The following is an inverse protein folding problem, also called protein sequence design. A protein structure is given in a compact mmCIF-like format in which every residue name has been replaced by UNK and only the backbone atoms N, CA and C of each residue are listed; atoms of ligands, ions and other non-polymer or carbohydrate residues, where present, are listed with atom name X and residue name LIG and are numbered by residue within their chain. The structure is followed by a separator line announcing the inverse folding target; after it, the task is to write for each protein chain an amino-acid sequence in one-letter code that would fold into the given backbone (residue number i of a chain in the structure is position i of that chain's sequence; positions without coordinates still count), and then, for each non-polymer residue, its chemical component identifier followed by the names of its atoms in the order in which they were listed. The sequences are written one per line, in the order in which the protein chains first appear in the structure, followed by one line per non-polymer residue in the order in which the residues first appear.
data_IF_628736850655
#
_entry.id   IF_628736850655
#
_cell.length_a   1.000
_cell.length_b   1.000
_cell.length_c   1.000
_cell.angle_alpha   90.00
_cell.angle_beta   90.00
_cell.angle_gamma   90.00
#
_symmetry.space_group_name_H-M   'P 1'
#
loop_
_entity.id
_entity.type
_entity.pdbx_description
1 polymer ?
#
# COMPACT_ATOMS: atom_id res chain seq x y z
N UNK A 1 26.76 1.89 5.90
CA UNK A 1 26.30 3.09 4.97
C UNK A 1 26.23 2.40 3.37
N UNK A 2 26.55 1.42 2.80
CA UNK A 2 26.40 1.29 1.81
C UNK A 2 25.02 0.42 1.46
N UNK A 3 23.91 1.35 1.33
CA UNK A 3 22.88 1.05 1.11
C UNK A 3 22.86 1.31 -1.07
N UNK A 4 22.64 0.48 -1.83
CA UNK A 4 22.11 0.06 -3.10
C UNK A 4 20.45 0.80 -2.86
N UNK A 5 20.72 2.44 -3.25
CA UNK A 5 19.81 2.55 -3.51
C UNK A 5 19.50 2.58 -5.22
N UNK A 6 18.95 1.89 -6.23
CA UNK A 6 18.83 1.70 -7.80
C UNK A 6 18.67 3.03 -7.98
N UNK A 7 19.64 3.87 -8.44
CA UNK A 7 19.58 4.93 -8.66
C UNK A 7 18.75 5.86 -9.96
N UNK A 8 18.03 5.02 -10.14
CA UNK A 8 17.21 5.04 -11.61
C UNK A 8 15.72 5.43 -11.37
N UNK A 9 15.34 5.00 -10.12
CA UNK A 9 13.83 5.02 -9.28
C UNK A 9 13.57 6.21 -8.61
N UNK A 10 14.83 6.38 -7.81
CA UNK A 10 14.95 7.77 -6.74
C UNK A 10 15.49 9.24 -7.91
N UNK A 11 14.09 9.84 -8.13
CA UNK A 11 14.65 11.04 -8.98
C UNK A 11 13.73 12.20 -8.15
N UNK A 12 14.09 13.50 -8.14
CA UNK A 12 13.84 14.91 -7.37
C UNK A 12 12.26 15.07 -7.21
N UNK A 13 11.44 14.19 -8.73
CA UNK A 13 10.01 14.61 -8.97
C UNK A 13 9.55 13.16 -8.02
N UNK A 14 10.09 12.25 -7.52
CA UNK A 14 9.74 11.19 -6.55
C UNK A 14 9.85 11.71 -5.03
N UNK A 15 10.99 12.11 -4.86
CA UNK A 15 11.03 13.03 -3.47
C UNK A 15 10.34 13.74 -3.29
N UNK A 16 9.91 14.67 -4.12
CA UNK A 16 8.61 15.83 -4.34
C UNK A 16 7.31 15.17 -3.85
N UNK A 17 6.83 14.26 -4.49
CA UNK A 17 5.28 13.50 -4.25
C UNK A 17 5.93 12.81 -2.80
N UNK A 18 6.64 12.48 -2.38
CA UNK A 18 6.98 11.50 -0.86
C UNK A 18 6.47 12.77 -0.16
N UNK A 19 7.14 13.64 -0.16
CA UNK A 19 7.33 15.07 0.81
C UNK A 19 6.06 15.77 0.53
N UNK A 20 5.23 15.63 -0.45
CA UNK A 20 4.08 16.39 -0.22
C UNK A 20 2.75 15.81 0.24
N UNK A 21 2.98 14.27 -0.17
CA UNK A 21 1.96 13.55 0.27
C UNK A 21 2.00 13.46 2.38
N UNK A 22 3.50 13.60 2.82
CA UNK A 22 3.54 13.43 4.36
C UNK A 22 3.39 14.91 4.79
N UNK A 23 3.55 15.90 4.39
CA UNK A 23 3.96 17.75 4.16
C UNK A 23 2.76 17.56 5.46
N UNK A 24 1.32 17.56 5.45
CA UNK A 24 0.51 17.67 6.14
C UNK A 24 0.43 17.30 6.92
N UNK A 25 1.42 15.93 7.41
CA UNK A 25 1.14 15.02 8.57
C UNK A 25 2.43 15.38 9.78
N UNK A 26 3.29 15.92 9.22
CA UNK A 26 4.35 16.50 9.93
C UNK A 26 4.17 17.32 11.18
N UNK A 27 4.60 17.07 12.21
CA UNK A 27 4.66 17.71 13.50
C UNK A 27 6.09 18.33 13.94
N UNK A 28 7.07 17.47 13.26
CA UNK A 28 8.18 17.95 13.54
C UNK A 28 9.14 17.56 12.32
N UNK A 29 9.81 18.47 11.90
CA UNK A 29 10.76 17.99 10.18
C UNK A 29 11.61 16.59 10.78
N UNK A 30 12.03 16.61 12.18
CA UNK A 30 12.80 15.14 12.46
C UNK A 30 11.76 13.85 12.47
N UNK A 31 10.81 14.01 11.73
CA UNK A 31 9.42 12.16 12.13
C UNK A 31 9.65 12.22 10.44
N UNK A 32 10.22 13.26 9.36
CA UNK A 32 10.35 12.78 8.06
C UNK A 32 10.75 11.69 7.60
N UNK A 33 11.54 11.27 8.56
CA UNK A 33 12.69 10.07 8.15
C UNK A 33 12.39 8.89 8.18
N UNK A 34 11.36 8.62 9.46
CA UNK A 34 10.53 7.89 9.84
C UNK A 34 9.36 7.86 8.96
N UNK A 35 8.60 8.75 9.05
CA UNK A 35 7.05 8.57 7.82
C UNK A 35 7.38 8.20 6.68
N UNK A 36 8.41 8.56 5.81
CA UNK A 36 8.76 8.34 4.42
C UNK A 36 9.51 7.38 4.00
N UNK A 37 10.06 6.41 4.93
CA UNK A 37 11.22 5.63 5.32
C UNK A 37 10.63 4.22 3.80
N UNK A 38 9.36 4.21 4.34
CA UNK A 38 8.48 3.19 3.65
C UNK A 38 8.30 3.25 2.15
N UNK A 39 8.62 4.57 1.73
CA UNK A 39 8.86 4.48 -0.04
C UNK A 39 9.82 4.04 -0.30
N UNK A 40 11.09 3.91 0.08
CA UNK A 40 12.50 3.85 -0.43
C UNK A 40 12.87 2.26 0.08
N UNK A 41 12.24 1.83 0.61
CA UNK A 41 12.01 0.06 0.75
C UNK A 41 11.67 -0.40 0.36
N UNK A 42 12.37 -2.05 -0.38
CA UNK A 42 11.49 -3.09 -1.25
C UNK A 42 11.57 -3.57 -0.31
N UNK A 43 11.60 -4.00 0.74
CA UNK A 43 11.04 -5.07 1.67
C UNK A 43 10.31 -4.58 3.02
N UNK A 44 9.42 -4.43 3.52
CA UNK A 44 8.91 -4.24 4.61
C UNK A 44 8.99 -5.28 5.58
N UNK A 45 9.31 -4.97 6.76
CA UNK A 45 9.32 -5.65 8.22
C UNK A 45 7.79 -5.68 9.09
N UNK A 46 6.97 -6.21 9.25
CA UNK A 46 5.56 -6.01 9.69
C UNK A 46 5.37 -7.72 10.10
N UNK A 47 4.41 -7.65 11.05
CA UNK A 47 3.37 -8.72 11.57
C UNK A 47 2.24 -8.65 10.71
N UNK A 48 2.06 -9.82 10.42
CA UNK A 48 0.82 -10.22 9.31
C UNK A 48 -0.83 -9.77 10.02
N UNK A 49 -0.71 -9.44 11.35
CA UNK A 49 -1.75 -9.03 12.50
C UNK A 49 -1.96 -7.77 11.75
N UNK A 50 -1.26 -7.11 11.37
CA UNK A 50 -1.42 -5.78 10.82
C UNK A 50 -2.32 -5.53 9.82
N UNK A 51 -2.26 -7.02 9.19
CA UNK A 51 -3.05 -6.73 7.84
C UNK A 51 -4.76 -7.10 8.34
N UNK A 52 -4.57 -7.23 9.42
CA UNK A 52 -6.22 -7.68 10.20
C UNK A 52 -7.03 -6.35 10.45
N UNK A 53 -8.12 -6.21 9.77
CA UNK A 53 -9.10 -5.42 10.07
C UNK A 53 -10.09 -5.41 10.84
N UNK A 54 -10.20 -5.29 12.12
CA UNK A 54 -11.40 -5.32 12.85
C UNK A 54 -11.82 -6.97 13.48
N UNK A 55 -12.91 -7.49 13.12
CA UNK A 55 -12.88 -8.78 13.13
C UNK A 55 -12.85 -9.69 12.23
N UNK A 56 -12.30 -9.66 11.25
CA UNK A 56 -11.60 -10.53 9.77
C UNK A 56 -11.09 -11.43 9.86
N UNK A 57 -11.13 -12.56 9.69
CA UNK A 57 -10.18 -13.79 10.05
C UNK A 57 -9.00 -13.75 8.88
N UNK A 58 -7.78 -14.31 8.78
CA UNK A 58 -6.66 -14.17 8.16
C UNK A 58 -6.82 -14.49 6.64
N UNK A 59 -7.88 -15.71 6.61
CA UNK A 59 -8.52 -15.95 5.15
C UNK A 59 -9.18 -14.80 4.61
N UNK A 60 -10.27 -14.28 5.22
CA UNK A 60 -10.94 -13.35 4.58
C UNK A 60 -10.07 -11.75 4.42
N UNK A 61 -9.35 -11.68 4.92
CA UNK A 61 -8.55 -10.73 4.55
C UNK A 61 -7.62 -11.26 3.65
N UNK A 62 -6.69 -12.31 3.19
CA UNK A 62 -6.27 -12.90 2.18
C UNK A 62 -7.39 -12.82 0.86
N UNK A 63 -8.71 -13.14 0.75
CA UNK A 63 -9.19 -13.21 -0.04
C UNK A 63 -9.75 -11.56 -0.87
N UNK A 64 -9.71 -10.90 0.38
CA UNK A 64 -9.74 -9.33 0.42
C UNK A 64 -8.51 -8.82 -0.79
N UNK A 65 -7.14 -9.43 -0.19
CA UNK A 65 -6.32 -8.50 -0.85
C UNK A 65 -5.92 -9.66 -1.97
N UNK A 66 -6.34 -10.43 -2.35
CA UNK A 66 -6.32 -11.13 -3.57
C UNK A 66 -7.23 -10.33 -4.73
N UNK A 67 -8.67 -9.99 -4.30
CA UNK A 67 -9.41 -9.40 -5.05
C UNK A 67 -8.91 -7.95 -5.60
N UNK A 68 -8.32 -7.06 -4.70
CA UNK A 68 -7.41 -5.34 -4.59
C UNK A 68 -6.58 -6.31 -5.50
N UNK A 69 -5.75 -7.10 -5.45
CA UNK A 69 -4.63 -7.48 -6.14
C UNK A 69 -5.08 -7.38 -7.61
N UNK A 70 -6.31 -7.90 -8.05
CA UNK A 70 -7.05 -8.60 -9.35
C UNK A 70 -7.18 -7.08 -10.02
N UNK A 71 -8.21 -6.24 -9.33
CA UNK A 71 -8.63 -5.10 -9.71
C UNK A 71 -7.19 -4.19 -10.08
N UNK A 72 -6.28 -4.04 -9.23
CA UNK A 72 -5.47 -3.15 -9.27
C UNK A 72 -4.26 -3.66 -10.60
N UNK A 73 -3.52 -5.16 -10.84
CA UNK A 73 -3.53 -5.93 -12.12
C UNK A 73 -3.82 -5.23 -13.30
N UNK A 74 -4.98 -4.93 -13.33
CA UNK A 74 -5.37 -4.23 -14.67
C UNK A 74 -5.36 -2.56 -15.50
N UNK A 75 -4.90 -2.17 -14.27
CA UNK A 75 -5.19 -1.01 -14.75
C UNK A 75 -3.85 -0.57 -15.21
N UNK A 76 -3.34 0.01 -16.67
CA UNK A 76 -2.35 0.27 -16.97
C UNK A 76 -1.37 1.20 -16.60
N UNK A 77 -0.19 1.32 -16.41
CA UNK A 77 0.99 1.72 -15.65
C UNK A 77 0.85 3.80 -16.37
N UNK A 78 0.33 3.51 -17.62
CA UNK A 78 -0.07 4.99 -18.21
C UNK A 78 -1.07 5.65 -17.14
N UNK A 79 -2.05 4.63 -16.73
CA UNK A 79 -3.01 5.25 -15.93
C UNK A 79 -2.97 5.19 -14.45
N UNK A 80 -1.92 4.62 -14.04
CA UNK A 80 -1.49 4.57 -12.42
C UNK A 80 -1.67 5.71 -11.76
N UNK A 81 -2.75 5.90 -11.29
CA UNK A 81 -2.75 7.41 -10.49
C UNK A 81 -3.83 7.12 -9.21
N UNK A 82 -3.83 7.90 -8.38
CA UNK A 82 -4.59 7.54 -7.20
C UNK A 82 -6.26 7.78 -7.75
N UNK A 83 -6.84 8.26 -8.24
CA UNK A 83 -8.25 8.53 -9.12
C UNK A 83 -8.59 7.10 -9.36
N UNK A 84 -7.97 6.72 -10.28
CA UNK A 84 -8.33 5.24 -11.17
C UNK A 84 -8.56 4.51 -10.52
N UNK A 85 -6.88 4.46 -9.27
CA UNK A 85 -7.30 2.97 -8.34
C UNK A 85 -8.73 3.21 -7.53
N UNK A 86 -8.52 4.39 -7.03
CA UNK A 86 -9.62 4.76 -6.30
C UNK A 86 -10.95 4.12 -6.97
N UNK A 87 -11.14 4.36 -8.66
CA UNK A 87 -12.61 4.17 -8.88
C UNK A 87 -12.70 2.73 -9.25
N UNK A 88 -11.56 2.00 -9.87
CA UNK A 88 -11.38 0.40 -10.07
C UNK A 88 -11.71 -0.16 -8.45
N UNK A 89 -11.44 0.20 -7.27
CA UNK A 89 -11.87 -0.50 -6.16
C UNK A 89 -13.03 -0.27 -5.43
N UNK A 90 -13.23 1.44 -5.18
CA UNK A 90 -14.70 1.29 -5.19
C UNK A 90 -15.75 1.36 -5.82
N UNK A 91 -15.48 1.22 -7.21
CA UNK A 91 -17.16 1.03 -8.15
C UNK A 91 -17.30 -0.73 -7.82
N UNK A 92 -16.30 -1.26 -7.95
CA UNK A 92 -16.01 -2.99 -7.26
C UNK A 92 -17.06 -3.35 -6.56
N UNK A 93 -16.52 -2.29 -5.25
CA UNK A 93 -17.21 -2.71 -3.97
C UNK A 93 -18.39 -2.43 -4.07
N UNK A 94 -19.15 -1.27 -4.71
CA UNK A 94 -19.93 -0.70 -4.27
C UNK A 94 -21.00 -1.50 -5.11
N UNK A 95 -20.78 -2.22 -6.26
CA UNK A 95 -21.76 -2.74 -7.00
C UNK A 95 -21.62 -4.40 -6.31
N UNK A 96 -20.76 -4.77 -5.51
CA UNK A 96 -20.89 -6.38 -5.22
C UNK A 96 -21.45 -5.44 -3.39
N UNK A 97 -21.82 -4.60 -3.09
CA UNK A 97 -22.30 -4.27 -1.49
C UNK A 97 -21.41 -4.90 -0.59
N UNK A 98 -20.16 -4.07 -0.81
CA UNK A 98 -18.89 -5.10 -0.07
C UNK A 98 -18.61 -3.49 0.94
N UNK A 99 -18.03 -3.98 2.10
CA UNK A 99 -17.73 -3.30 3.49
C UNK A 99 -16.15 -2.70 2.84
N UNK A 100 -16.73 -1.67 2.08
CA UNK A 100 -14.98 -0.17 1.74
C UNK A 100 -13.60 -1.04 3.03
N UNK A 101 -14.03 -0.31 4.30
CA UNK A 101 -12.80 -0.61 5.19
C UNK A 101 -12.19 -2.18 5.26
N UNK A 102 -12.74 -3.35 5.07
CA UNK A 102 -12.26 -4.55 4.75
C UNK A 102 -11.68 -4.82 3.72
N UNK A 103 -11.18 -4.17 3.27
CA UNK A 103 -10.25 -4.26 1.55
C UNK A 103 -9.52 -3.17 1.94
N UNK A 104 -9.64 -1.57 1.62
CA UNK A 104 -8.92 -0.46 2.14
C UNK A 104 -7.93 -0.65 3.34
N UNK A 105 -7.97 -1.29 4.45
CA UNK A 105 -7.42 -1.13 5.77
C UNK A 105 -6.20 -2.44 5.00
N UNK A 106 -6.44 -3.58 4.79
CA UNK A 106 -5.27 -4.38 4.36
C UNK A 106 -4.62 -3.93 3.20
N UNK A 107 -5.13 -3.14 2.06
CA UNK A 107 -4.51 -3.08 1.57
C UNK A 107 -3.04 -1.74 1.90
N UNK A 108 -4.08 -0.57 2.61
CA UNK A 108 -3.03 0.13 3.48
C UNK A 108 -2.00 -0.44 3.70
N UNK A 109 -2.23 -1.70 4.65
CA UNK A 109 -1.44 -1.93 5.74
C UNK A 109 0.07 -2.37 4.99
N UNK A 110 -0.49 -3.34 3.66
CA UNK A 110 0.35 -4.26 2.96
C UNK A 110 1.37 -3.11 2.17
N UNK A 111 0.92 -2.33 1.44
CA UNK A 111 1.56 -1.72 1.19
C UNK A 111 2.73 -0.01 1.72
N UNK A 112 2.15 -0.17 3.07
CA UNK A 112 3.16 0.49 4.02
C UNK A 112 3.81 -0.06 5.06
N UNK A 113 3.43 -1.37 5.73
CA UNK A 113 3.64 -2.01 6.57
C UNK A 113 3.37 -0.88 7.81
N UNK A 114 2.58 -0.32 8.00
CA UNK A 114 2.02 0.94 9.18
C UNK A 114 1.04 0.90 9.74
N UNK A 115 0.65 0.88 10.76
CA UNK A 115 -0.96 1.62 11.59
C UNK A 115 -1.44 2.88 10.77
N UNK A 116 -0.38 4.11 10.82
CA UNK A 116 -0.75 5.33 10.57
C UNK A 116 0.04 5.73 9.11
N UNK A 117 -0.92 5.94 8.44
CA UNK A 117 -0.20 6.40 7.08
C UNK A 117 -1.06 6.83 6.20
N UNK A 118 -0.88 7.90 4.77
CA UNK A 118 -1.94 8.27 3.83
C UNK A 118 -2.85 7.85 3.58
N UNK A 119 -3.69 7.88 2.72
CA UNK A 119 -4.80 7.00 1.93
C UNK A 119 -4.04 5.68 1.03
N UNK A 120 -4.71 4.67 1.14
CA UNK A 120 -3.72 3.45 0.63
C UNK A 120 -3.67 4.18 -1.24
N UNK A 121 -4.84 4.55 -1.87
CA UNK A 121 -4.72 5.03 -3.09
C UNK A 121 -3.47 5.99 -3.89
N UNK A 122 -3.49 7.55 -2.59
CA UNK A 122 -2.02 7.90 -2.86
C UNK A 122 -1.02 7.53 -2.70
N UNK A 123 -1.13 6.26 -1.87
CA UNK A 123 0.62 6.11 -1.37
C UNK A 123 0.98 4.78 -2.60
N UNK A 124 -0.60 4.16 -2.95
CA UNK A 124 -0.13 3.11 -4.48
C UNK A 124 0.18 4.20 -5.66
N UNK A 125 -0.03 5.55 -5.86
CA UNK A 125 0.32 5.80 -6.78
C UNK A 125 1.53 6.46 -6.44
N UNK A 126 2.30 6.83 -6.06
CA UNK A 126 3.33 7.46 -5.27
C UNK A 126 4.81 6.05 -5.48
N UNK A 127 3.91 4.98 -4.76
CA UNK A 127 4.46 3.80 -5.00
C UNK A 127 4.84 3.49 -6.71
N UNK A 128 3.87 3.46 -7.52
CA UNK A 128 3.76 3.22 -8.78
C UNK A 128 3.44 1.50 -8.80
N UNK A 129 2.80 1.13 -9.86
CA UNK A 129 2.39 -0.34 -10.14
C UNK A 129 2.81 -1.72 -9.28
N UNK A 130 4.35 -1.56 -9.81
CA UNK A 130 5.17 -2.41 -9.53
C UNK A 130 5.35 -2.83 -8.27
N UNK A 131 5.54 -1.96 -7.69
CA UNK A 131 6.03 -1.91 -6.39
C UNK A 131 4.77 -2.19 -5.71
N UNK A 132 3.60 -1.06 -5.84
CA UNK A 132 2.50 -1.80 -4.98
C UNK A 132 1.73 -3.17 -5.13
N UNK A 133 1.84 -3.87 -6.55
CA UNK A 133 1.25 -5.02 -6.56
C UNK A 133 2.18 -6.19 -5.94
N UNK A 134 3.42 -6.11 -5.72
CA UNK A 134 4.58 -6.72 -4.79
C UNK A 134 4.62 -6.95 -3.57
N UNK A 135 4.28 -5.85 -3.25
CA UNK A 135 4.23 -5.53 -1.51
C UNK A 135 2.58 -6.30 -1.35
N UNK A 136 1.35 -5.76 -1.82
CA UNK A 136 -0.06 -6.58 -2.09
C UNK A 136 0.46 -8.20 -2.13
N UNK A 137 0.97 -8.59 -2.83
CA UNK A 137 1.36 -10.11 -3.16
C UNK A 137 1.60 -10.25 -1.85
N UNK A 138 2.96 -10.16 -1.66
CA UNK A 138 3.55 -10.25 0.14
C UNK A 138 3.27 -10.05 1.17
N UNK A 139 1.98 -9.45 0.97
CA UNK A 139 1.14 -9.56 2.61
C UNK A 139 0.19 -10.49 2.24
N UNK A 140 -0.35 -10.71 0.80
CA UNK A 140 -1.24 -12.58 0.97
C UNK A 140 -0.31 -13.48 1.35
N UNK A 141 0.96 -13.43 1.41
CA UNK A 141 1.94 -14.36 0.80
C UNK A 141 2.26 -14.82 2.61
N UNK A 142 2.02 -13.23 3.45
CA UNK A 142 2.36 -13.00 5.01
C UNK A 142 1.22 -14.17 5.56
N UNK A 143 0.03 -13.95 5.16
CA UNK A 143 -1.04 -14.69 5.53
C UNK A 143 -1.18 -15.72 6.26
N UNK A 144 -0.29 -16.77 4.89
CA UNK A 144 -0.23 -17.99 4.16
C UNK A 144 0.32 -18.74 5.16
N UNK A 145 1.48 -17.97 6.01
CA UNK A 145 2.25 -19.17 6.92
C UNK A 145 1.71 -18.80 8.63
N UNK A 146 0.62 -18.06 8.52
CA UNK A 146 -0.36 -18.35 10.05
C UNK A 146 -1.28 -19.11 10.26
N UNK A 147 -1.00 -20.43 8.86
CA UNK A 147 -1.75 -21.38 9.25
C UNK A 147 -0.63 -22.07 10.18
N UNK A 148 0.17 -22.63 10.88
CA UNK A 148 1.33 -23.36 11.47
C UNK A 148 1.11 -23.36 12.69
#
# INVERSE_FOLDING_TARGET
FKNKLNSEEINFEYIKKVVGLEQKRLKKLSETGELTKFFFEDQLDYMSKLLIWKKLTPEQVKINLQIVFELLEKIPNAEWTDNSIEEAIISYLKIKELKVGDYLWPMRAALTGRQASPGPFEVAEVLGKEKSLKRIKQGIEKLQEVKS
#
